data_IF_671378447753
#
_entry.id   IF_671378447753
#
_cell.length_a   1.000
_cell.length_b   1.000
_cell.length_c   1.000
_cell.angle_alpha   90.00
_cell.angle_beta   90.00
_cell.angle_gamma   90.00
#
_symmetry.space_group_name_H-M   'P 1'
#
loop_
_entity.id
_entity.type
_entity.pdbx_description
1 polymer ?
#
# COMPACT_ATOMS: atom_id res chain seq x y z
N UNK A 1 7.44 4.01 6.87
CA UNK A 1 5.93 3.82 5.39
C UNK A 1 4.85 3.80 6.01
N UNK A 2 4.46 3.16 7.47
CA UNK A 2 3.19 3.56 8.04
C UNK A 2 2.81 5.27 8.41
N UNK A 3 1.97 5.17 7.86
CA UNK A 3 1.59 6.63 8.86
C UNK A 3 0.13 6.30 9.35
N UNK A 4 -1.10 7.12 8.78
CA UNK A 4 -2.38 7.25 8.86
C UNK A 4 -3.36 5.89 8.23
N UNK A 5 -2.20 4.88 7.32
CA UNK A 5 -2.15 3.99 6.77
C UNK A 5 -3.46 2.85 7.64
N UNK A 6 -3.78 3.04 8.85
CA UNK A 6 -4.26 1.82 8.72
C UNK A 6 -6.27 2.42 9.40
N UNK A 7 -6.35 3.38 8.93
CA UNK A 7 -7.82 3.64 8.68
C UNK A 7 -8.84 2.41 7.41
N UNK A 8 -9.70 1.78 8.14
CA UNK A 8 -10.39 0.61 7.53
C UNK A 8 -11.24 1.29 6.46
N UNK A 9 -11.08 2.64 6.29
CA UNK A 9 -11.87 2.78 4.83
C UNK A 9 -11.25 2.94 3.41
N UNK A 10 -10.65 1.63 2.92
CA UNK A 10 -9.71 1.89 1.64
C UNK A 10 -10.39 1.68 0.75
N UNK A 11 -11.64 1.99 0.73
CA UNK A 11 -12.47 2.23 -0.97
C UNK A 11 -11.87 3.31 -1.85
N UNK A 12 -10.75 3.17 -2.69
CA UNK A 12 -10.07 3.90 -3.31
C UNK A 12 -8.47 3.46 -3.13
N UNK A 13 -8.08 4.88 -4.14
CA UNK A 13 -6.33 4.69 -3.94
C UNK A 13 -5.48 5.50 -2.54
N UNK A 14 -4.77 5.17 -1.31
CA UNK A 14 -4.52 5.91 -0.79
C UNK A 14 -3.43 7.18 -0.80
N UNK A 15 -3.84 8.05 -0.25
CA UNK A 15 -2.59 9.26 -0.16
C UNK A 15 -2.55 9.62 1.01
N UNK A 16 -1.11 9.62 1.90
CA UNK A 16 -0.80 10.47 2.99
C UNK A 16 -1.42 11.68 3.39
N UNK A 17 -2.68 11.34 4.53
CA UNK A 17 -2.98 13.01 4.49
C UNK A 17 -2.26 14.22 5.59
N UNK A 18 -2.59 14.97 4.88
CA UNK A 18 -1.64 16.44 5.19
C UNK A 18 -1.47 16.25 7.23
N UNK A 19 -0.57 15.92 7.50
CA UNK A 19 -0.22 15.97 8.84
C UNK A 19 0.32 14.88 9.02
N UNK A 20 -0.01 14.26 8.79
CA UNK A 20 -0.09 12.79 9.09
C UNK A 20 1.30 12.35 9.31
N UNK A 21 1.80 11.44 11.01
CA UNK A 21 2.62 11.29 11.45
C UNK A 21 3.21 10.01 11.36
N UNK A 22 4.79 10.04 10.81
CA UNK A 22 5.41 8.46 10.55
C UNK A 22 5.28 7.75 11.78
N UNK A 23 4.35 6.30 11.93
CA UNK A 23 4.12 5.37 13.42
C UNK A 23 5.26 4.20 13.01
N UNK A 24 5.92 4.22 11.74
CA UNK A 24 6.38 3.23 11.96
C UNK A 24 6.72 2.63 10.54
N UNK A 25 7.87 1.02 10.34
CA UNK A 25 7.81 0.55 8.76
C UNK A 25 6.35 -0.72 9.22
N UNK A 26 6.23 -1.05 7.52
CA UNK A 26 5.68 -1.92 7.35
C UNK A 26 5.77 -2.67 6.43
N UNK A 27 5.60 -3.73 6.17
CA UNK A 27 5.92 -4.71 5.28
C UNK A 27 4.28 -5.34 4.32
N UNK A 28 4.30 -5.29 3.28
CA UNK A 28 3.40 -5.62 2.70
C UNK A 28 3.65 -6.40 1.11
N UNK A 29 2.73 -7.08 0.53
CA UNK A 29 2.71 -7.59 -0.32
C UNK A 29 2.46 -6.98 -1.67
N UNK A 30 3.50 -6.79 -2.89
CA UNK A 30 2.99 -6.02 -4.08
C UNK A 30 2.31 -7.26 -4.55
N UNK A 31 1.11 -7.07 -5.49
CA UNK A 31 0.85 -7.93 -6.31
C UNK A 31 0.15 -7.59 -7.67
N UNK A 32 0.05 -6.43 -8.12
CA UNK A 32 -0.43 -5.54 -9.15
C UNK A 32 -0.85 -3.87 -9.24
N UNK A 33 -0.70 -3.39 -10.04
CA UNK A 33 -0.94 -2.03 -10.50
C UNK A 33 -2.13 -1.83 -10.93
N UNK A 34 -2.35 -0.50 -11.23
CA UNK A 34 -3.45 -0.42 -12.27
C UNK A 34 -3.11 1.61 -12.41
N UNK A 35 -4.29 1.80 -12.93
CA UNK A 35 -4.97 3.53 -13.09
C UNK A 35 -6.65 3.58 -12.21
N UNK A 36 -6.92 4.36 -11.71
CA UNK A 36 -8.23 4.32 -10.99
C UNK A 36 -8.47 5.87 -11.26
N UNK A 37 -9.91 6.55 -11.95
CA UNK A 37 -9.80 7.76 -11.57
C UNK A 37 -8.90 9.07 -12.53
N UNK A 38 -7.78 8.22 -13.30
CA UNK A 38 -6.37 8.65 -13.54
C UNK A 38 -4.92 8.73 -12.81
N UNK A 39 -5.64 8.15 -11.22
CA UNK A 39 -4.34 8.24 -10.74
C UNK A 39 -3.91 6.56 -10.75
N UNK A 40 -2.14 6.60 -10.95
CA UNK A 40 -1.76 5.15 -11.02
C UNK A 40 -1.76 4.41 -9.66
N UNK A 41 -1.97 3.49 -9.42
CA UNK A 41 -1.93 2.82 -7.83
C UNK A 41 -0.67 1.31 -8.17
N UNK A 42 -0.53 1.14 -7.24
CA UNK A 42 -0.05 -0.10 -6.74
C UNK A 42 -1.05 -0.81 -5.33
N UNK A 43 -1.15 -2.42 -6.30
CA UNK A 43 -2.01 -2.74 -5.41
C UNK A 43 -1.28 -4.13 -4.23
N UNK A 44 -1.38 -4.08 -2.98
CA UNK A 44 -0.94 -4.57 -1.86
C UNK A 44 -2.17 -5.47 -1.31
N UNK A 45 -1.04 -6.92 -0.86
CA UNK A 45 -2.04 -7.54 0.44
C UNK A 45 -1.23 -7.43 2.10
N UNK A 46 -2.47 -6.62 2.33
CA UNK A 46 -1.66 -6.64 3.69
C UNK A 46 -1.73 -7.58 4.73
N UNK A 47 -1.69 -7.47 5.99
CA UNK A 47 -1.53 -8.79 7.23
C UNK A 47 -2.36 -8.60 8.47
N UNK A 48 -2.87 -8.06 7.92
CA UNK A 48 -4.03 -7.63 9.48
C UNK A 48 -5.49 -8.23 8.64
N UNK A 49 -5.44 -9.36 8.42
CA UNK A 49 -6.32 -10.24 7.89
C UNK A 49 -7.69 -9.74 6.59
N UNK A 50 -8.52 -9.89 6.25
CA UNK A 50 -9.08 -10.21 5.29
C UNK A 50 -10.71 -9.05 5.71
N UNK A 51 -10.61 -8.97 6.69
CA UNK A 51 -11.89 -7.73 7.65
C UNK A 51 -11.00 -6.37 7.22
N UNK A 52 -9.86 -6.31 7.22
CA UNK A 52 -9.34 -4.42 7.09
C UNK A 52 -9.27 -4.32 5.58
N UNK A 53 -9.77 -3.39 5.29
CA UNK A 53 -9.61 -2.38 3.59
C UNK A 53 -10.79 -3.21 2.79
N UNK A 54 -10.30 -3.35 1.87
CA UNK A 54 -11.07 -4.51 0.51
C UNK A 54 -10.79 -6.00 0.55
N UNK A 55 -11.25 -6.05 1.38
CA UNK A 55 -10.94 -7.62 1.65
C UNK A 55 -9.27 -8.24 1.91
N UNK A 56 -8.67 -7.32 2.72
CA UNK A 56 -7.17 -7.73 3.00
C UNK A 56 -6.52 -6.69 2.35
N UNK A 57 -6.96 -6.45 0.97
CA UNK A 57 -6.33 -5.65 0.21
C UNK A 57 -6.20 -4.23 0.24
N UNK A 58 -5.15 -2.88 -0.49
CA UNK A 58 -5.85 -2.06 -0.69
C UNK A 58 -4.50 -1.27 -1.77
N UNK A 59 -5.04 -0.04 -2.34
CA UNK A 59 -4.20 0.62 -3.35
C UNK A 59 -3.37 1.82 -2.32
N UNK A 60 -2.39 2.39 -2.84
CA UNK A 60 -1.41 3.40 -2.94
C UNK A 60 -0.84 4.06 -4.19
N UNK A 61 -0.25 5.08 -3.60
CA UNK A 61 -0.26 6.23 -5.23
C UNK A 61 1.07 5.60 -5.69
N UNK A 62 1.25 5.44 -6.77
CA UNK A 62 2.29 5.06 -7.55
C UNK A 62 2.79 6.05 -8.16
N UNK A 63 4.10 6.08 -8.55
CA UNK A 63 4.93 6.96 -9.11
C UNK A 63 5.60 8.29 -8.34
N UNK A 64 5.17 7.94 -7.12
CA UNK A 64 5.23 9.54 -6.39
C UNK A 64 6.54 8.87 -5.03
N UNK A 65 6.39 7.66 -5.05
CA UNK A 65 7.65 6.87 -3.57
C UNK A 65 6.59 7.42 -2.73
N UNK A 66 5.34 7.16 -2.49
CA UNK A 66 4.36 7.36 -1.64
C UNK A 66 4.07 6.88 -0.40
N UNK A 67 4.49 7.43 0.53
CA UNK A 67 4.88 6.89 1.77
C UNK A 67 6.32 6.14 2.04
N UNK A 68 7.27 6.49 0.79
CA UNK A 68 8.57 4.95 0.83
C UNK A 68 8.35 4.13 0.22
N UNK A 69 6.72 3.76 -0.43
CA UNK A 69 6.69 2.55 -0.75
C UNK A 69 7.45 2.03 -2.03
N UNK A 70 8.41 2.99 -2.59
CA UNK A 70 9.12 2.46 -4.04
C UNK A 70 10.70 2.40 -3.80
N UNK A 71 10.97 2.66 -2.38
CA UNK A 71 12.23 2.69 -1.84
C UNK A 71 12.86 1.24 -1.46
N UNK A 72 12.20 0.59 -0.86
CA UNK A 72 12.70 -0.46 -0.13
C UNK A 72 11.58 -1.87 -0.93
N UNK A 73 12.26 -2.21 -2.18
CA UNK A 73 11.37 -3.61 -2.44
C UNK A 73 12.50 -4.91 -2.68
N UNK A 74 12.18 -6.30 -2.46
CA UNK A 74 12.85 -7.33 -2.38
C UNK A 74 12.25 -8.34 -2.92
N UNK A 75 12.75 -9.51 -3.61
CA UNK A 75 12.11 -10.61 -4.02
C UNK A 75 12.76 -11.60 -4.08
N UNK A 76 12.72 -12.83 -4.49
CA UNK A 76 13.23 -14.05 -4.81
C UNK A 76 12.67 -14.97 -5.83
N UNK A 77 13.72 -15.75 -5.96
CA UNK A 77 13.20 -16.98 -7.16
C UNK A 77 13.78 -17.86 -6.47
N UNK A 78 12.22 -19.10 -5.84
CA UNK A 78 12.02 -20.37 -5.47
C UNK A 78 13.19 -21.22 -6.35
N UNK A 79 13.85 -22.11 -5.52
CA UNK A 79 14.49 -23.16 -6.19
C UNK A 79 13.38 -24.51 -6.15
N UNK A 80 13.08 -25.04 -7.17
CA UNK A 80 12.28 -25.95 -7.91
C UNK A 80 13.16 -27.26 -8.46
#
# INVERSE_FOLDING_TARGET
MSYDFYVSSTTGVYYKTKGAVHTGNHAVKLIGWGVENGVKYWLLINSWGTEWGDHGLFKIRRGTNECGIEGKTTAGVPLV
#
